data_IF_935497027396
#
_entry.id   IF_935497027396
#
_cell.length_a   1.000
_cell.length_b   1.000
_cell.length_c   1.000
_cell.angle_alpha   90.00
_cell.angle_beta   90.00
_cell.angle_gamma   90.00
#
_symmetry.space_group_name_H-M   'P 1'
#
loop_
_entity.id
_entity.type
_entity.pdbx_description
1 polymer ?
#
# COMPACT_ATOMS: atom_id res chain seq x y z
N UNK A 1 -22.48 -4.67 5.98
CA UNK A 1 -22.50 -3.20 5.59
C UNK A 1 -20.39 -3.13 5.20
N UNK A 2 -20.30 -3.84 4.42
CA UNK A 2 -18.74 -3.57 4.22
C UNK A 2 -17.76 -3.24 3.38
N UNK A 3 -19.05 -2.72 2.38
CA UNK A 3 -18.51 -2.06 1.20
C UNK A 3 -19.19 -0.33 1.26
N UNK A 4 -18.94 0.03 2.29
CA UNK A 4 -19.03 1.31 2.24
C UNK A 4 -18.16 2.57 2.03
N UNK A 5 -18.12 4.16 1.52
CA UNK A 5 -16.96 4.07 0.18
C UNK A 5 -15.58 4.53 1.38
N UNK A 6 -15.78 4.65 2.25
CA UNK A 6 -14.40 4.53 3.39
C UNK A 6 -14.04 3.64 3.51
N UNK A 7 -14.77 2.45 3.52
CA UNK A 7 -13.73 1.10 3.85
C UNK A 7 -13.68 0.44 2.56
N UNK A 8 -13.95 0.65 1.21
CA UNK A 8 -13.73 0.60 -0.48
C UNK A 8 -12.46 0.24 -0.61
N UNK A 9 -11.68 1.53 -0.63
CA UNK A 9 -10.25 1.58 -1.07
C UNK A 9 -9.36 0.48 -0.56
N UNK A 10 -9.50 0.73 1.03
CA UNK A 10 -8.83 -0.35 2.06
C UNK A 10 -8.85 -2.02 1.54
N UNK A 11 -10.39 -2.30 1.27
CA UNK A 11 -10.74 -3.62 1.23
C UNK A 11 -10.02 -3.90 -0.39
N UNK A 12 -10.02 -3.23 -1.28
CA UNK A 12 -9.52 -2.85 -2.86
C UNK A 12 -8.09 -3.43 -2.45
N UNK A 13 -7.08 -2.51 -1.87
CA UNK A 13 -6.04 -3.11 -1.58
C UNK A 13 -5.45 -4.23 -0.92
N UNK A 14 -6.59 -4.95 0.03
CA UNK A 14 -6.38 -6.29 0.60
C UNK A 14 -6.57 -7.56 -0.67
N UNK A 15 -7.51 -6.69 -1.06
CA UNK A 15 -8.24 -7.94 -2.50
C UNK A 15 -7.12 -7.95 -3.62
N UNK A 16 -6.46 -6.85 -4.09
CA UNK A 16 -5.24 -7.04 -4.97
C UNK A 16 -4.10 -7.39 -4.66
N UNK A 17 -3.55 -7.60 -3.02
CA UNK A 17 -2.72 -7.95 -2.38
C UNK A 17 -2.96 -9.18 -2.49
N UNK A 18 -3.81 -10.07 -1.83
CA UNK A 18 -3.81 -11.48 -1.89
C UNK A 18 -3.91 -11.91 -3.04
N UNK A 19 -4.56 -11.64 -3.72
CA UNK A 19 -4.86 -12.04 -5.50
C UNK A 19 -3.41 -12.05 -5.94
N UNK A 20 -2.38 -11.35 -5.54
CA UNK A 20 -1.40 -11.04 -6.56
C UNK A 20 -0.48 -12.26 -5.72
N UNK A 21 -0.39 -12.40 -4.67
CA UNK A 21 0.29 -13.20 -3.44
C UNK A 21 -0.27 -14.46 -3.98
N UNK A 22 -1.37 -15.22 -4.17
CA UNK A 22 -2.00 -15.82 -4.35
C UNK A 22 -1.50 -16.59 -5.62
N UNK A 23 -1.76 -15.89 -6.51
CA UNK A 23 -1.16 -16.26 -8.14
C UNK A 23 0.26 -16.89 -7.95
N UNK A 24 0.59 -15.73 -7.38
CA UNK A 24 2.31 -15.87 -7.14
C UNK A 24 3.04 -16.87 -6.54
N UNK A 25 2.31 -17.44 -5.95
CA UNK A 25 2.19 -19.03 -4.93
C UNK A 25 1.78 -19.58 -5.64
N UNK A 26 1.21 -19.78 -6.94
CA UNK A 26 0.47 -20.94 -7.50
C UNK A 26 1.43 -21.08 -8.84
N UNK A 27 2.26 -19.56 -9.16
CA UNK A 27 2.89 -19.68 -9.98
C UNK A 27 4.34 -20.53 -10.41
N UNK A 28 4.58 -21.27 -11.11
CA UNK A 28 5.93 -22.07 -11.48
C UNK A 28 6.71 -21.51 -11.93
N UNK A 29 6.55 -20.31 -12.48
CA UNK A 29 7.76 -19.22 -12.54
C UNK A 29 9.48 -19.18 -11.53
N UNK A 30 10.59 -19.76 -11.41
CA UNK A 30 11.53 -19.25 -10.85
C UNK A 30 11.81 -18.08 -10.99
N UNK A 31 11.59 -17.31 -10.38
CA UNK A 31 12.02 -15.81 -10.28
C UNK A 31 13.55 -15.24 -10.20
N UNK A 32 14.52 -16.72 -9.61
CA UNK A 32 15.75 -16.01 -9.23
C UNK A 32 16.56 -16.03 -11.25
N UNK A 33 15.74 -17.06 -11.82
CA UNK A 33 16.01 -16.66 -12.76
C UNK A 33 16.08 -15.40 -13.82
N UNK A 34 15.32 -14.63 -13.23
CA UNK A 34 15.63 -13.03 -13.44
C UNK A 34 16.47 -12.08 -12.90
N UNK A 35 16.83 -12.60 -12.12
CA UNK A 35 17.51 -11.52 -10.82
C UNK A 35 18.67 -10.65 -11.29
N UNK A 36 19.45 -11.21 -12.22
CA UNK A 36 20.12 -10.44 -13.42
C UNK A 36 19.66 -9.46 -14.03
N UNK A 37 18.35 -9.82 -14.22
CA UNK A 37 17.26 -8.67 -15.02
C UNK A 37 17.05 -7.70 -14.16
N UNK A 38 16.76 -7.64 -12.84
CA UNK A 38 16.29 -6.97 -11.82
C UNK A 38 17.52 -5.28 -11.74
N UNK A 39 18.83 -5.28 -12.12
CA UNK A 39 19.40 -4.41 -12.12
C UNK A 39 19.82 -4.50 -10.58
N UNK A 40 20.43 -5.09 -9.66
CA UNK A 40 20.53 -5.13 -8.73
C UNK A 40 19.48 -5.44 -7.63
N UNK A 41 18.32 -5.51 -8.21
CA UNK A 41 16.90 -5.03 -7.24
C UNK A 41 16.83 -6.52 -6.19
N UNK A 42 16.96 -7.04 -5.28
CA UNK A 42 16.49 -8.19 -4.57
C UNK A 42 15.20 -8.51 -4.80
N UNK A 43 15.22 -9.84 -4.93
CA UNK A 43 14.05 -10.39 -5.39
C UNK A 43 12.64 -10.31 -4.48
N UNK A 44 13.28 -10.14 -3.24
CA UNK A 44 12.15 -10.32 -1.83
C UNK A 44 11.82 -8.82 -2.61
N UNK A 45 12.31 -7.94 -2.75
CA UNK A 45 11.75 -6.22 -2.63
C UNK A 45 10.72 -6.47 -3.84
N UNK A 46 11.41 -7.01 -5.15
CA UNK A 46 9.95 -7.13 -6.01
C UNK A 46 9.12 -7.65 -5.54
N UNK A 47 8.72 -8.86 -4.90
CA UNK A 47 7.58 -9.88 -4.33
C UNK A 47 6.87 -9.01 -3.08
N UNK A 48 7.52 -8.22 -2.36
CA UNK A 48 6.88 -7.34 -1.77
C UNK A 48 6.61 -6.01 -1.98
N UNK A 49 6.59 -5.87 -3.76
CA UNK A 49 5.78 -4.15 -4.23
C UNK A 49 4.46 -4.18 -4.39
N UNK A 50 3.54 -4.93 -3.76
CA UNK A 50 2.13 -5.04 -3.81
C UNK A 50 2.11 -4.64 -2.42
N UNK A 51 2.76 -4.74 -1.08
CA UNK A 51 2.91 -4.03 -0.76
C UNK A 51 3.11 -2.71 -0.17
N UNK A 52 3.54 -2.01 -1.13
CA UNK A 52 4.18 -0.61 -0.95
C UNK A 52 2.25 0.49 -1.10
N UNK A 53 1.35 0.14 -1.73
CA UNK A 53 0.36 1.31 -1.31
C UNK A 53 0.29 0.88 0.24
N UNK A 54 0.02 -0.35 1.37
CA UNK A 54 -0.13 -0.26 2.47
C UNK A 54 0.91 0.71 2.90
N UNK A 55 1.94 0.16 2.53
CA UNK A 55 3.28 1.00 3.52
C UNK A 55 2.92 2.42 3.36
N UNK A 56 2.37 3.13 2.03
CA UNK A 56 2.08 4.88 2.19
C UNK A 56 0.95 4.96 2.71
N UNK A 57 0.04 3.92 2.67
CA UNK A 57 -1.19 4.33 3.00
C UNK A 57 -0.97 4.32 4.83
N UNK A 58 -0.04 3.59 5.79
CA UNK A 58 0.53 3.61 6.56
C UNK A 58 1.16 5.07 7.16
N UNK A 59 2.29 5.50 6.41
CA UNK A 59 2.77 6.62 6.25
C UNK A 59 2.18 7.90 6.49
N UNK A 60 0.87 7.64 5.35
CA UNK A 60 0.44 8.76 5.30
C UNK A 60 -1.15 9.18 6.69
N UNK A 61 -1.53 7.92 7.64
CA UNK A 61 -1.82 8.00 8.69
C UNK A 61 -0.94 8.33 9.59
N UNK A 62 0.27 7.98 9.71
CA UNK A 62 0.75 8.10 10.82
C UNK A 62 0.94 9.76 10.72
N UNK A 63 1.67 10.18 9.92
CA UNK A 63 1.71 11.84 9.09
C UNK A 63 0.93 12.29 9.81
N UNK A 64 -0.53 12.17 9.72
CA UNK A 64 -2.15 12.38 9.95
C UNK A 64 -2.19 12.82 11.18
N UNK A 65 -1.52 11.56 12.13
CA UNK A 65 -1.73 11.87 13.27
C UNK A 65 -0.33 12.54 14.16
N UNK A 66 0.63 12.31 13.68
CA UNK A 66 1.50 12.77 14.26
C UNK A 66 1.95 14.38 14.32
N UNK A 67 1.42 14.78 12.87
CA UNK A 67 1.50 16.18 12.19
C UNK A 67 1.05 17.41 12.70
N UNK A 68 1.59 18.53 12.81
CA UNK A 68 0.85 19.42 13.06
C UNK A 68 -0.54 19.74 12.99
N UNK A 69 -1.16 19.47 13.93
CA UNK A 69 -2.83 20.01 13.85
C UNK A 69 -2.97 21.10 13.13
N UNK A 70 -3.75 21.47 12.24
CA UNK A 70 -3.80 22.89 11.82
C UNK A 70 -4.13 23.26 12.83
N UNK A 71 -4.58 24.88 12.91
CA UNK A 71 -5.09 25.85 13.90
C UNK A 71 -6.38 25.67 13.79
N UNK A 72 -7.24 25.33 14.68
CA UNK A 72 -8.58 25.55 14.61
C UNK A 72 -9.03 27.17 14.21
N UNK A 73 -8.03 27.96 14.39
CA UNK A 73 -8.92 29.61 14.74
C UNK A 73 -8.68 29.44 12.79
N UNK A 74 -7.96 28.83 11.76
CA UNK A 74 -7.94 29.49 10.55
C UNK A 74 -9.35 28.90 9.75
N UNK A 75 -10.23 28.43 10.73
CA UNK A 75 -11.46 27.74 10.03
C UNK A 75 -12.93 29.09 10.97
N UNK A 76 -12.22 29.97 11.96
CA UNK A 76 -13.39 30.47 12.10
C UNK A 76 -13.32 31.76 11.31
N UNK A 77 -12.54 32.28 9.93
CA UNK A 77 -12.52 33.21 9.08
C UNK A 77 -13.73 32.87 7.98
N UNK A 78 -13.61 31.92 7.84
CA UNK A 78 -14.35 31.71 6.28
C UNK A 78 -15.68 31.14 6.64
N UNK A 79 -16.42 31.56 7.59
CA UNK A 79 -17.96 30.88 7.91
C UNK A 79 -18.34 32.40 8.08
#
# INVERSE_FOLDING_TARGET
MFLTPKVLPLWVLIVTTLTFYTLRANDPVNLTQYQDKLYGVPLSTVCLLPLLPFCVWGCYEVIRTVGPKGSSVAIEVYD
#
